data_IF_335075818972
#
_entry.id   IF_335075818972
#
_cell.length_a   1.000
_cell.length_b   1.000
_cell.length_c   1.000
_cell.angle_alpha   90.00
_cell.angle_beta   90.00
_cell.angle_gamma   90.00
#
_symmetry.space_group_name_H-M   'P 1'
#
loop_
_entity.id
_entity.type
_entity.pdbx_description
1 polymer ?
#
# COMPACT_ATOMS: atom_id res chain seq x y z
N UNK A 1 21.59 4.07 -12.14
CA UNK A 1 19.99 3.77 -12.90
C UNK A 1 18.79 4.24 -12.45
N UNK A 2 18.66 5.41 -13.30
CA UNK A 2 17.12 6.15 -12.97
C UNK A 2 16.34 5.52 -13.51
N UNK A 3 15.92 4.46 -13.28
CA UNK A 3 14.38 3.63 -13.69
C UNK A 3 13.35 4.44 -12.93
N UNK A 4 12.46 4.75 -13.23
CA UNK A 4 10.80 4.83 -12.90
C UNK A 4 10.42 4.09 -12.28
N UNK A 5 10.87 3.88 -11.00
CA UNK A 5 10.89 2.74 -9.63
C UNK A 5 9.10 2.36 -9.88
N UNK A 6 8.65 2.72 -9.86
CA UNK A 6 6.64 3.06 -9.74
C UNK A 6 6.23 3.62 -11.34
N UNK A 7 6.51 3.50 -12.64
CA UNK A 7 6.41 3.76 -13.93
C UNK A 7 4.54 2.84 -13.77
N UNK A 8 4.36 2.43 -12.98
CA UNK A 8 2.79 1.93 -13.45
C UNK A 8 1.92 2.73 -12.25
N UNK A 9 2.69 3.30 -11.54
CA UNK A 9 1.83 4.60 -11.07
C UNK A 9 2.10 5.95 -11.61
N UNK A 10 2.64 6.04 -13.20
CA UNK A 10 3.10 6.98 -13.78
C UNK A 10 1.57 8.05 -14.56
N UNK A 11 0.09 7.59 -13.97
CA UNK A 11 -0.93 8.43 -14.55
C UNK A 11 -0.50 9.81 -13.85
N UNK A 12 -0.41 11.09 -14.40
CA UNK A 12 0.23 12.02 -14.31
C UNK A 12 -0.78 12.63 -13.99
N UNK A 13 -2.39 12.44 -13.11
CA UNK A 13 -3.62 13.10 -12.59
C UNK A 13 -3.35 12.40 -11.38
N UNK A 14 -2.68 11.19 -10.58
CA UNK A 14 -2.29 10.65 -9.73
C UNK A 14 -1.59 10.93 -8.89
N UNK A 15 -2.05 11.27 -7.51
CA UNK A 15 -1.02 12.27 -6.34
C UNK A 15 -1.51 11.47 -5.17
N UNK A 16 -2.78 11.08 -5.19
CA UNK A 16 -3.10 10.55 -3.68
C UNK A 16 -2.85 8.88 -3.84
N UNK A 17 -2.18 8.21 -3.28
CA UNK A 17 -1.68 6.74 -2.98
C UNK A 17 -2.14 6.00 -2.20
N UNK A 18 -3.53 5.34 -1.74
CA UNK A 18 -3.92 4.32 -0.33
C UNK A 18 -3.61 3.15 -0.63
N UNK A 19 -2.91 2.36 0.55
CA UNK A 19 -2.94 1.11 0.44
C UNK A 19 -3.72 0.52 1.36
N UNK A 20 -4.66 -0.10 0.67
CA UNK A 20 -5.39 -1.28 1.57
C UNK A 20 -5.03 -3.05 1.40
N UNK A 21 -5.74 -3.50 2.65
CA UNK A 21 -5.33 -5.36 2.20
C UNK A 21 -5.04 -6.05 3.70
N UNK A 22 -4.68 -6.92 3.75
CA UNK A 22 -4.72 -7.67 4.86
C UNK A 22 -3.44 -7.49 5.69
N UNK A 23 -3.77 -7.61 6.53
CA UNK A 23 -2.65 -7.37 7.98
C UNK A 23 -1.27 -8.43 7.62
N UNK A 24 -0.32 -7.82 7.58
CA UNK A 24 1.08 -8.72 7.15
C UNK A 24 0.70 -8.80 5.76
N UNK A 25 0.89 -7.92 4.85
CA UNK A 25 0.41 -8.42 3.36
C UNK A 25 1.53 -7.43 2.68
N UNK A 26 2.03 -6.36 3.53
CA UNK A 26 3.24 -5.61 2.94
C UNK A 26 2.54 -4.03 2.53
N UNK A 27 1.64 -3.98 3.22
CA UNK A 27 1.14 -2.20 3.14
C UNK A 27 2.12 -1.29 3.23
N UNK A 28 2.59 -1.07 4.16
CA UNK A 28 3.28 -0.48 5.14
C UNK A 28 4.60 -0.56 4.37
N UNK A 29 5.70 -1.53 4.52
CA UNK A 29 6.46 -1.75 3.31
C UNK A 29 6.83 -1.01 1.98
N UNK A 30 5.20 -1.11 0.99
CA UNK A 30 4.72 -0.27 -0.05
C UNK A 30 4.58 1.01 0.03
N UNK A 31 4.27 1.45 1.00
CA UNK A 31 3.52 3.04 1.02
C UNK A 31 4.84 3.48 1.37
N UNK A 32 6.20 2.88 2.24
CA UNK A 32 7.18 3.53 2.62
C UNK A 32 8.61 3.89 1.32
N UNK A 33 8.40 2.67 0.76
CA UNK A 33 9.19 2.48 -0.59
C UNK A 33 8.30 3.80 -1.65
N UNK A 34 7.27 3.59 -1.69
CA UNK A 34 6.83 4.77 -2.43
C UNK A 34 6.69 6.29 -1.86
N UNK A 35 6.93 6.36 -1.12
CA UNK A 35 6.90 7.77 -0.75
C UNK A 35 8.20 8.29 -0.66
N UNK A 36 9.32 7.68 -0.42
CA UNK A 36 11.20 7.41 -0.17
C UNK A 36 10.92 7.81 -2.18
N UNK A 37 10.58 7.03 -3.04
CA UNK A 37 10.78 7.58 -4.42
C UNK A 37 10.59 8.70 -5.02
N UNK A 38 9.40 8.75 -4.27
CA UNK A 38 8.65 10.19 -4.58
C UNK A 38 9.73 11.23 -4.48
N UNK A 39 10.31 11.41 -3.13
CA UNK A 39 10.55 12.06 -2.71
C UNK A 39 12.18 12.57 -2.94
N UNK A 40 12.53 11.49 -3.17
CA UNK A 40 13.78 11.37 -4.35
C UNK A 40 13.85 12.12 -5.70
N UNK A 41 12.74 11.74 -6.32
CA UNK A 41 12.04 12.24 -7.68
C UNK A 41 12.14 13.92 -7.29
N UNK A 42 12.47 14.91 -6.23
CA UNK A 42 11.86 16.35 -5.95
C UNK A 42 10.52 16.55 -5.44
N UNK A 43 9.71 15.30 -5.75
CA UNK A 43 7.96 15.68 -5.24
C UNK A 43 8.04 15.96 -3.71
N UNK A 44 6.84 17.08 -3.14
CA UNK A 44 6.37 16.96 -2.33
C UNK A 44 5.64 15.89 -1.52
N UNK A 45 6.10 15.19 -0.23
CA UNK A 45 5.25 14.16 -0.42
C UNK A 45 4.59 14.10 1.28
N UNK A 46 3.43 13.94 1.50
CA UNK A 46 2.70 13.80 2.84
C UNK A 46 2.46 12.18 2.96
N UNK A 47 2.96 11.78 4.35
CA UNK A 47 3.12 9.73 4.36
C UNK A 47 1.83 10.30 5.58
N UNK A 48 0.80 9.32 5.55
CA UNK A 48 -0.13 9.35 6.75
C UNK A 48 0.07 7.45 6.82
N UNK A 49 -0.08 7.23 8.46
CA UNK A 49 0.37 6.38 9.23
C UNK A 49 -1.51 6.25 10.02
N UNK A 50 -2.10 5.35 8.87
CA UNK A 50 -3.73 5.19 9.59
C UNK A 50 -3.79 3.89 10.12
N UNK A 51 -2.64 2.96 10.09
CA UNK A 51 -2.82 1.55 11.31
C UNK A 51 -2.98 2.19 12.89
N UNK A 52 -3.89 2.27 13.22
CA UNK A 52 -4.07 2.04 14.72
C UNK A 52 -3.66 1.40 15.62
N UNK A 53 -3.93 -0.14 14.95
CA UNK A 53 -3.89 -1.76 15.52
C UNK A 53 -2.66 -2.17 15.92
N UNK A 54 -0.89 -1.89 15.33
CA UNK A 54 -0.02 -2.35 15.42
C UNK A 54 0.94 -1.55 15.70
N UNK A 55 1.03 -1.28 16.76
CA UNK A 55 2.14 -0.43 17.93
C UNK A 55 3.69 -0.90 16.92
N UNK A 56 3.82 -1.95 16.99
CA UNK A 56 5.36 -2.50 17.01
C UNK A 56 5.53 -2.43 15.41
N UNK A 57 4.84 -2.68 14.14
CA UNK A 57 5.35 -2.63 13.22
C UNK A 57 4.84 -1.39 11.71
N UNK A 58 4.54 -0.51 12.28
CA UNK A 58 4.29 1.09 12.01
C UNK A 58 5.08 1.91 11.26
N UNK A 59 4.85 2.18 10.41
CA UNK A 59 6.07 2.98 9.16
C UNK A 59 6.27 3.86 9.83
N UNK A 60 5.34 5.10 10.90
CA UNK A 60 6.05 5.77 11.89
C UNK A 60 7.37 5.27 12.65
N UNK A 61 7.64 4.51 13.03
CA UNK A 61 8.88 3.86 13.68
C UNK A 61 9.71 4.25 12.38
N UNK A 62 9.61 4.56 11.54
CA UNK A 62 10.59 5.40 10.11
C UNK A 62 10.46 7.18 10.03
N UNK A 63 9.17 7.97 10.92
CA UNK A 63 9.37 8.67 10.68
C UNK A 63 10.82 9.50 10.86
N UNK A 64 11.88 9.54 11.70
CA UNK A 64 12.85 10.26 11.61
C UNK A 64 13.67 10.11 10.10
N UNK A 65 13.50 8.83 9.89
CA UNK A 65 14.34 8.27 8.26
C UNK A 65 13.12 9.09 7.27
N UNK A 66 11.60 8.98 7.29
CA UNK A 66 11.22 9.55 6.49
C UNK A 66 11.64 10.82 6.04
N UNK A 67 11.43 11.74 7.02
CA UNK A 67 11.51 13.11 7.48
C UNK A 67 12.96 13.68 6.84
N UNK A 68 14.17 12.99 7.38
CA UNK A 68 15.46 13.33 6.56
C UNK A 68 15.45 12.79 5.49
N UNK A 69 14.15 12.22 4.64
CA UNK A 69 14.39 12.33 3.23
C UNK A 69 13.13 13.54 2.64
N UNK A 70 12.99 14.09 3.52
CA UNK A 70 11.98 14.94 3.34
C UNK A 70 10.99 15.09 2.50
N UNK A 71 10.00 13.73 3.14
CA UNK A 71 8.34 13.15 3.91
C UNK A 71 7.91 13.99 4.86
N UNK A 72 7.10 14.92 4.76
CA UNK A 72 6.22 15.04 6.13
C UNK A 72 5.46 13.76 6.34
N UNK A 73 5.66 13.65 7.30
CA UNK A 73 4.97 12.39 8.29
C UNK A 73 3.60 12.42 9.29
N UNK A 74 2.74 12.08 9.15
CA UNK A 74 1.70 12.39 9.87
C UNK A 74 1.18 10.78 10.50
N UNK A 75 1.02 11.47 12.00
CA UNK A 75 0.39 9.43 12.14
C UNK A 75 -0.85 10.04 13.64
N UNK A 76 -1.41 8.90 14.14
CA UNK A 76 -2.51 10.28 14.54
C UNK A 76 -2.57 10.02 16.15
N UNK A 77 -1.32 10.22 17.34
CA UNK A 77 -1.08 10.48 17.98
C UNK A 77 -0.90 12.37 18.23
N UNK A 78 -0.55 13.02 16.60
CA UNK A 78 -0.71 13.89 16.35
C UNK A 78 -1.71 15.02 16.64
N UNK A 79 -3.04 13.97 16.57
CA UNK A 79 -4.29 14.15 16.32
C UNK A 79 -5.21 13.66 17.61
N UNK A 80 -4.81 13.31 18.11
CA UNK A 80 -5.63 12.67 19.82
C UNK A 80 -5.91 14.08 19.93
N UNK A 81 -5.92 15.40 20.43
CA UNK A 81 -6.50 16.66 21.04
C UNK A 81 -7.31 17.38 20.20
N UNK A 82 -6.95 16.67 18.59
CA UNK A 82 -7.83 17.46 17.71
C UNK A 82 -9.38 16.89 17.75
N UNK A 83 -10.51 17.78 18.23
CA UNK A 83 -12.09 17.63 18.32
C UNK A 83 -12.87 17.25 17.09
N UNK A 84 -11.90 17.18 15.84
CA UNK A 84 -12.46 16.46 14.54
C UNK A 84 -11.78 15.87 14.70
N UNK A 85 -11.82 14.25 14.69
CA UNK A 85 -11.36 13.63 13.46
C UNK A 85 -11.15 13.30 12.18
N UNK A 86 -11.82 14.03 11.59
CA UNK A 86 -12.48 14.02 9.98
C UNK A 86 -11.52 15.30 9.42
N UNK A 87 -11.30 16.21 9.65
CA UNK A 87 -10.49 17.27 8.53
C UNK A 87 -9.49 18.02 8.28
N UNK A 88 -8.23 17.45 8.85
CA UNK A 88 -7.24 17.47 8.38
C UNK A 88 -6.39 16.37 7.14
N UNK A 89 -6.77 15.11 7.25
CA UNK A 89 -6.40 14.58 5.94
C UNK A 89 -7.05 15.46 4.44
N UNK A 90 -8.36 15.55 4.83
CA UNK A 90 -8.78 16.56 3.77
C UNK A 90 -8.23 17.69 3.40
N UNK A 91 -7.80 18.58 4.26
CA UNK A 91 -7.19 19.81 4.18
C UNK A 91 -5.59 19.44 3.90
N UNK A 92 -5.01 18.55 3.94
CA UNK A 92 -3.84 18.37 3.46
C UNK A 92 -3.96 17.43 1.95
N UNK A 93 -4.65 16.64 1.63
CA UNK A 93 -4.95 16.19 0.26
C UNK A 93 -5.93 17.38 -0.59
N UNK A 94 -6.58 18.24 0.06
CA UNK A 94 -6.98 19.41 -0.88
C UNK A 94 -6.20 20.65 -0.62
N UNK A 95 -4.72 20.81 -0.16
CA UNK A 95 -3.89 21.12 -0.92
C UNK A 95 -2.95 21.61 -2.12
N UNK A 96 -3.30 19.99 -2.51
CA UNK A 96 -3.11 19.76 -4.29
C UNK A 96 -1.64 20.50 -5.00
N UNK A 97 -0.60 20.12 -4.30
CA UNK A 97 0.48 20.52 -4.62
C UNK A 97 1.46 19.77 -3.77
N UNK A 98 1.21 18.24 -3.29
CA UNK A 98 1.88 17.40 -2.68
C UNK A 98 1.62 15.87 -3.59
N UNK A 99 2.26 14.82 -3.10
CA UNK A 99 1.83 14.03 -3.51
C UNK A 99 1.40 13.12 -1.80
N UNK A 100 0.43 12.47 -1.75
CA UNK A 100 -0.07 11.59 -0.49
C UNK A 100 -0.06 10.15 -0.64
N UNK A 101 0.41 9.77 0.47
CA UNK A 101 0.72 8.39 0.48
C UNK A 101 -0.16 8.09 1.71
N UNK A 102 -1.16 7.05 1.84
CA UNK A 102 -1.99 6.28 3.41
C UNK A 102 -1.49 4.91 3.33
N UNK A 103 -1.01 4.87 4.48
CA UNK A 103 -1.02 4.01 5.15
C UNK A 103 -1.88 3.29 5.80
N UNK A 104 -2.95 1.94 5.18
CA UNK A 104 -4.24 1.85 6.22
C UNK A 104 -3.80 0.77 6.88
N UNK A 105 -4.49 0.45 8.33
CA UNK A 105 -4.66 -0.39 8.96
C UNK A 105 -4.76 -2.03 8.52
N UNK A 106 -4.64 -3.06 8.27
CA UNK A 106 -5.07 -4.05 7.73
C UNK A 106 -5.93 -4.88 7.94
N UNK A 107 -6.96 -4.41 9.23
CA UNK A 107 -8.07 -4.91 9.16
C UNK A 107 -9.81 -3.91 9.28
N UNK A 108 -10.62 -4.20 9.58
CA UNK A 108 -11.99 -3.89 8.92
C UNK A 108 -11.85 -2.12 9.60
N UNK A 109 -11.23 -2.27 10.55
CA UNK A 109 -10.94 -0.57 11.67
C UNK A 109 -9.93 0.35 10.59
N UNK A 110 -9.05 -0.02 10.48
CA UNK A 110 -8.33 0.53 9.57
C UNK A 110 -9.03 1.15 8.19
N UNK A 111 -10.12 0.06 7.72
CA UNK A 111 -10.52 0.73 6.75
C UNK A 111 -11.56 1.26 6.61
N UNK A 112 -12.34 1.18 7.84
CA UNK A 112 -13.30 1.86 8.23
C UNK A 112 -12.58 3.68 8.85
N UNK A 113 -11.75 3.86 9.18
CA UNK A 113 -11.26 4.98 9.01
C UNK A 113 -10.88 5.92 8.26
N UNK A 114 -10.33 5.35 6.96
CA UNK A 114 -10.63 5.67 5.13
C UNK A 114 -12.20 6.07 5.26
N UNK A 115 -13.19 5.53 5.37
CA UNK A 115 -14.31 5.18 4.91
C UNK A 115 -15.05 5.98 4.47
N UNK A 116 -14.54 7.18 5.62
CA UNK A 116 -15.16 8.50 6.31
C UNK A 116 -14.55 9.68 4.77
N UNK A 117 -13.61 9.01 4.11
CA UNK A 117 -13.40 9.46 3.08
C UNK A 117 -13.22 9.66 1.54
N UNK A 118 -14.08 8.11 1.66
CA UNK A 118 -14.35 7.77 0.36
C UNK A 118 -14.71 8.64 -1.02
N UNK A 119 -15.20 9.36 -0.81
CA UNK A 119 -15.50 10.61 -1.89
C UNK A 119 -14.47 10.98 -2.17
N UNK A 120 -12.99 11.48 -1.25
CA UNK A 120 -11.55 11.43 -2.10
C UNK A 120 -11.20 10.27 -2.52
N UNK A 121 -11.30 9.35 -2.15
CA UNK A 121 -10.80 7.96 -2.51
C UNK A 121 -11.05 7.54 -3.99
N UNK A 122 -12.83 8.17 -4.23
CA UNK A 122 -12.78 7.99 -5.90
C UNK A 122 -12.71 8.86 -6.61
N UNK A 123 -11.81 10.33 -6.44
CA UNK A 123 -11.73 10.84 -7.36
C UNK A 123 -10.65 10.44 -8.22
N UNK A 124 -10.38 11.29 -9.51
CA UNK A 124 -9.45 10.88 -10.11
C UNK A 124 -8.06 10.59 -9.97
N UNK A 125 -7.98 11.96 -9.32
CA UNK A 125 -6.41 11.92 -8.44
C UNK A 125 -6.10 10.96 -7.59
N UNK A 126 -7.22 10.16 -6.87
CA UNK A 126 -6.23 9.11 -5.77
C UNK A 126 -6.43 7.80 -6.58
N UNK A 127 -5.84 6.63 -6.04
CA UNK A 127 -5.32 5.71 -6.67
C UNK A 127 -5.45 4.37 -5.61
N UNK A 128 -6.13 3.63 -5.13
CA UNK A 128 -6.37 2.45 -4.02
C UNK A 128 -6.08 1.66 -4.66
N UNK A 129 -5.04 0.90 -3.53
CA UNK A 129 -4.36 -0.51 -4.13
C UNK A 129 -4.84 -1.00 -3.04
N UNK A 130 -5.13 -2.51 -3.65
CA UNK A 130 -5.59 -3.98 -2.28
C UNK A 130 -4.19 -4.91 -2.83
N UNK A 131 -3.22 -4.90 -1.32
CA UNK A 131 -2.12 -5.26 -1.40
C UNK A 131 -2.43 -6.96 -0.87
N UNK A 132 -2.07 -8.09 -1.22
CA UNK A 132 -2.45 -9.70 -1.37
C UNK A 132 -0.90 -10.18 -1.59
N UNK A 133 -0.82 -11.04 0.21
CA UNK A 133 0.02 -11.52 -0.09
C UNK A 133 -0.39 -13.31 -0.50
N UNK A 134 0.10 -13.83 -1.39
CA UNK A 134 -0.77 -15.48 -1.52
C UNK A 134 -0.10 -16.42 -0.52
N UNK A 135 0.74 -15.91 0.72
CA UNK A 135 1.62 -17.16 1.39
C UNK A 135 1.24 -16.68 2.47
N UNK A 136 0.20 -15.61 3.20
CA UNK A 136 -0.89 -15.28 3.99
C UNK A 136 -2.10 -16.16 4.18
N UNK A 137 -2.56 -16.89 5.57
CA UNK A 137 -3.50 -17.78 5.86
C UNK A 137 -4.89 -17.33 5.20
N UNK A 138 -4.94 -16.28 4.83
CA UNK A 138 -6.40 -15.28 4.32
C UNK A 138 -6.39 -15.51 2.99
N UNK A 139 -5.18 -15.86 2.26
CA UNK A 139 -5.11 -15.48 0.77
C UNK A 139 -4.83 -17.17 -0.10
N UNK A 140 -5.14 -17.77 0.71
CA UNK A 140 -5.31 -19.37 -0.14
C UNK A 140 -6.40 -19.97 -0.89
N UNK A 141 -7.60 -19.27 -1.02
CA UNK A 141 -8.55 -20.01 -1.59
C UNK A 141 -9.19 -18.17 -2.28
N UNK A 142 -10.27 -18.41 -2.71
CA UNK A 142 -11.10 -17.63 -3.68
C UNK A 142 -12.59 -16.77 -2.28
N UNK A 143 -12.50 -17.89 -1.51
CA UNK A 143 -13.47 -17.79 -0.22
C UNK A 143 -12.64 -16.86 0.66
N UNK A 144 -11.79 -16.97 0.98
CA UNK A 144 -10.96 -16.30 2.29
C UNK A 144 -11.05 -14.72 1.42
N UNK A 145 -10.09 -14.96 0.51
CA UNK A 145 -9.48 -13.71 -0.50
C UNK A 145 -10.86 -12.84 -0.35
N UNK A 146 -11.93 -13.26 -0.43
CA UNK A 146 -13.42 -12.84 -1.29
C UNK A 146 -13.83 -12.06 0.40
N UNK A 147 -13.98 -12.89 1.46
CA UNK A 147 -14.35 -12.82 2.47
C UNK A 147 -13.79 -11.64 3.85
N UNK A 148 -12.52 -11.50 3.15
CA UNK A 148 -11.51 -10.26 3.55
C UNK A 148 -11.51 -9.17 2.84
N UNK A 149 -11.23 -8.97 1.53
CA UNK A 149 -11.70 -8.38 0.81
C UNK A 149 -13.01 -7.26 1.15
N UNK A 150 -14.41 -8.26 0.53
CA UNK A 150 -15.45 -7.28 1.44
C UNK A 150 -15.91 -6.95 2.02
N UNK A 151 -14.76 -7.52 3.01
CA UNK A 151 -15.23 -6.77 4.49
C UNK A 151 -14.53 -5.08 4.95
N UNK A 152 -13.04 -5.39 4.15
CA UNK A 152 -12.09 -4.61 4.37
C UNK A 152 -12.81 -2.97 3.06
N UNK A 153 -13.55 -3.82 1.76
CA UNK A 153 -13.92 -2.58 0.66
C UNK A 153 -15.18 -2.10 1.25
N UNK A 154 -16.07 -2.63 2.17
CA UNK A 154 -17.41 -2.52 2.76
C UNK A 154 -16.87 -0.94 3.82
N UNK A 155 -15.97 -2.00 4.70
CA UNK A 155 -15.82 -0.41 5.68
C UNK A 155 -15.50 0.83 5.21
N UNK A 156 -14.40 0.52 3.76
CA UNK A 156 -13.86 1.77 3.32
C UNK A 156 -15.17 2.80 2.35
N UNK A 157 -16.10 1.89 2.14
CA UNK A 157 -16.78 2.37 1.59
C UNK A 157 -16.54 2.43 -0.40
N UNK A 158 -15.58 1.31 -0.40
CA UNK A 158 -15.29 1.37 -1.76
C UNK A 158 -15.85 -0.14 -2.61
N UNK A 159 -16.13 -0.15 -3.68
CA UNK A 159 -16.29 -1.05 -4.43
C UNK A 159 -14.73 -1.91 -5.59
N UNK A 160 -15.02 -3.18 -5.66
CA UNK A 160 -13.50 -4.02 -6.03
C UNK A 160 -13.23 -2.92 -8.04
N UNK A 161 -14.30 -1.86 -8.26
CA UNK A 161 -13.81 -1.27 -9.62
C UNK A 161 -12.88 -0.11 -9.12
N UNK A 162 -13.00 0.29 -7.78
CA UNK A 162 -12.54 1.63 -7.31
C UNK A 162 -10.98 0.91 -6.64
N UNK A 163 -10.25 -0.18 -6.93
CA UNK A 163 -9.04 -0.67 -6.81
C UNK A 163 -8.69 -1.42 -7.30
N UNK A 164 -6.89 -1.40 -7.32
CA UNK A 164 -5.82 -1.91 -8.66
C UNK A 164 -5.51 -2.86 -7.35
N UNK A 165 -5.33 -4.16 -8.16
CA UNK A 165 -4.71 -5.27 -7.08
C UNK A 165 -3.15 -5.82 -7.33
N UNK A 166 -2.67 -5.23 -6.40
CA UNK A 166 -0.85 -5.83 -6.22
C UNK A 166 -1.19 -6.74 -5.81
N UNK A 167 0.15 -7.76 -5.99
CA UNK A 167 0.61 -9.29 -5.53
C UNK A 167 2.38 -9.10 -4.55
N UNK A 168 2.04 -9.18 -3.66
CA UNK A 168 3.35 -9.31 -2.64
C UNK A 168 3.90 -10.69 -2.20
N UNK A 169 4.28 -11.84 -3.01
CA UNK A 169 4.25 -12.90 -2.85
C UNK A 169 6.10 -12.83 -1.73
N UNK A 170 5.88 -12.34 -0.92
CA UNK A 170 6.94 -11.80 -0.10
C UNK A 170 7.38 -12.89 1.31
N UNK A 171 8.19 -13.75 1.30
CA UNK A 171 8.10 -14.56 2.35
C UNK A 171 9.09 -14.74 3.64
N UNK A 172 9.69 -13.16 3.90
CA UNK A 172 10.58 -12.57 4.22
C UNK A 172 12.29 -13.05 3.91
N UNK A 173 13.03 -13.74 4.81
CA UNK A 173 14.22 -14.39 4.33
C UNK A 173 14.38 -15.90 3.69
N UNK A 174 13.43 -16.61 3.21
CA UNK A 174 12.54 -17.41 2.83
C UNK A 174 12.75 -16.92 1.07
N UNK A 175 12.46 -15.58 0.86
CA UNK A 175 11.83 -15.98 -0.82
C UNK A 175 12.63 -16.11 -1.35
N UNK A 176 12.66 -16.21 -2.51
CA UNK A 176 13.40 -17.15 -3.48
C UNK A 176 12.49 -16.29 -5.02
N UNK A 177 13.28 -16.77 -5.96
CA UNK A 177 12.72 -16.30 -7.22
C UNK A 177 11.66 -17.29 -7.64
N UNK A 178 11.85 -18.65 -7.08
CA UNK A 178 10.47 -19.33 -7.68
C UNK A 178 9.25 -19.10 -6.59
N UNK A 179 9.37 -18.29 -5.22
CA UNK A 179 8.73 -18.56 -4.45
C UNK A 179 7.86 -17.04 -5.02
N UNK A 180 8.58 -16.21 -5.80
CA UNK A 180 7.84 -15.07 -6.28
C UNK A 180 6.96 -15.48 -7.59
N UNK A 181 7.83 -16.33 -8.36
CA UNK A 181 7.03 -17.22 -9.85
C UNK A 181 5.95 -17.48 -9.35
N UNK A 182 5.91 -18.44 -8.55
CA UNK A 182 4.78 -19.92 -8.09
C UNK A 182 3.97 -18.94 -7.57
N UNK A 183 4.28 -17.64 -6.53
CA UNK A 183 2.98 -17.31 -5.20
C UNK A 183 2.49 -16.22 -6.04
N UNK A 184 2.59 -15.25 -7.75
CA UNK A 184 2.06 -14.88 -8.48
C UNK A 184 1.35 -15.83 -9.55
N UNK A 185 1.76 -17.19 -10.45
CA UNK A 185 0.89 -17.87 -10.49
C UNK A 185 0.02 -18.35 -9.38
N UNK A 186 0.02 -18.61 -8.20
CA UNK A 186 -1.16 -19.09 -7.36
C UNK A 186 -2.37 -17.90 -7.09
N UNK A 187 -1.52 -16.85 -6.95
CA UNK A 187 -2.99 -15.72 -7.15
C UNK A 187 -3.92 -15.64 -8.67
N UNK A 188 -3.07 -15.71 -9.28
CA UNK A 188 -3.82 -15.93 -10.93
C UNK A 188 -4.52 -16.50 -10.89
N UNK A 189 -4.26 -17.80 -10.41
CA UNK A 189 -4.83 -19.25 -10.50
C UNK A 189 -6.62 -18.85 -9.48
N UNK A 190 -6.88 -18.21 -8.49
CA UNK A 190 -7.46 -17.66 -7.27
C UNK A 190 -8.31 -17.05 -7.71
N UNK A 191 -7.92 -15.44 -8.62
CA UNK A 191 -8.61 -14.55 -8.68
C UNK A 191 -8.57 -14.09 -10.37
N UNK A 192 -7.78 -14.86 -10.93
CA UNK A 192 -7.95 -14.50 -12.33
C UNK A 192 -8.66 -14.11 -13.39
N UNK A 193 -10.03 -15.25 -12.40
CA UNK A 193 -11.14 -15.02 -13.89
C UNK A 193 -11.77 -13.73 -13.42
N UNK A 194 -11.90 -13.27 -12.43
CA UNK A 194 -13.00 -12.07 -11.27
C UNK A 194 -11.63 -10.74 -11.62
N UNK A 195 -10.41 -10.59 -11.43
CA UNK A 195 -9.71 -9.32 -11.50
C UNK A 195 -8.38 -9.73 -12.37
N UNK A 196 -7.38 -8.73 -12.10
CA UNK A 196 -6.98 -8.55 -13.32
C UNK A 196 -5.32 -8.04 -12.03
N UNK A 197 -4.13 -8.85 -11.60
CA UNK A 197 -3.49 -8.30 -11.16
C UNK A 197 -2.84 -7.35 -12.20
N UNK A 198 -2.39 -5.96 -11.20
CA UNK A 198 -1.83 -4.47 -11.74
C UNK A 198 -0.32 -4.40 -11.84
N UNK A 199 0.06 -4.87 -10.39
CA UNK A 199 1.82 -4.74 -10.59
C UNK A 199 2.16 -6.01 -9.12
N UNK A 200 3.42 -6.57 -9.58
CA UNK A 200 4.09 -7.43 -8.52
C UNK A 200 5.03 -6.97 -8.10
N UNK A 201 5.21 -6.83 -6.53
CA UNK A 201 6.04 -6.84 -5.55
C UNK A 201 7.24 -7.65 -5.83
N UNK A 202 8.59 -6.96 -5.96
CA UNK A 202 9.66 -7.91 -6.29
C UNK A 202 11.11 -7.32 -5.17
N UNK A 203 11.54 -7.90 -3.85
CA UNK A 203 12.66 -7.42 -3.64
C UNK A 203 13.26 -6.84 -4.89
N UNK A 204 14.15 -5.64 -4.36
CA UNK A 204 14.81 -4.88 -5.44
C UNK A 204 16.00 -5.65 -6.21
N UNK A 205 16.96 -6.43 -5.21
CA UNK A 205 17.72 -7.33 -5.09
C UNK A 205 17.82 -8.75 -6.22
N UNK A 206 16.25 -9.01 -6.56
CA UNK A 206 15.91 -10.26 -7.45
C UNK A 206 15.03 -9.45 -8.58
N UNK A 207 15.06 -8.04 -8.92
CA UNK A 207 14.41 -7.80 -9.69
C UNK A 207 14.54 -8.09 -11.24
N UNK A 208 15.94 -8.50 -11.66
CA UNK A 208 16.39 -8.96 -12.57
C UNK A 208 16.52 -10.34 -13.42
N UNK A 209 15.91 -11.21 -11.64
CA UNK A 209 16.11 -12.91 -12.11
C UNK A 209 14.63 -13.26 -12.26
N UNK A 210 13.67 -12.08 -12.25
CA UNK A 210 12.25 -12.29 -12.06
C UNK A 210 11.58 -12.00 -13.60
N UNK A 211 11.06 -12.94 -14.26
CA UNK A 211 10.51 -12.43 -15.70
C UNK A 211 8.79 -12.88 -15.64
N UNK A 212 8.00 -11.93 -15.43
CA UNK A 212 6.41 -12.30 -15.66
C UNK A 212 5.42 -11.04 -16.44
N UNK A 213 4.83 -11.25 -17.11
CA UNK A 213 3.68 -10.69 -17.74
C UNK A 213 2.75 -9.84 -16.82
N UNK A 214 3.71 -8.87 -16.05
CA UNK A 214 3.24 -7.91 -15.03
C UNK A 214 4.16 -7.05 -14.85
N UNK A 215 3.79 -5.85 -14.48
CA UNK A 215 4.75 -4.58 -13.86
C UNK A 215 5.25 -4.90 -12.53
N UNK A 216 6.57 -5.05 -12.85
CA UNK A 216 7.09 -5.56 -11.35
C UNK A 216 8.05 -4.18 -10.77
N UNK A 217 7.59 -4.06 -9.39
CA UNK A 217 7.47 -3.03 -8.04
C UNK A 217 9.02 -3.26 -7.32
N UNK A 218 10.02 -3.03 -7.67
CA UNK A 218 11.44 -2.99 -6.77
C UNK A 218 10.87 -2.49 -5.19
N UNK A 219 10.75 -3.87 -4.49
CA UNK A 219 11.05 -3.20 -3.31
C UNK A 219 11.85 -3.26 -2.46
N UNK A 220 12.67 -2.46 -0.99
CA UNK A 220 13.48 -2.68 -0.33
C UNK A 220 12.85 -2.93 1.14
N UNK A 221 13.48 -3.75 1.83
CA UNK A 221 13.30 -3.96 3.33
C UNK A 221 13.61 -2.38 3.98
N UNK A 222 12.67 -2.07 4.02
CA UNK A 222 12.92 -0.33 5.06
C UNK A 222 12.54 -0.06 6.79
N UNK A 223 11.32 -1.65 6.85
CA UNK A 223 10.80 -1.99 8.34
C UNK A 223 11.68 -2.97 8.94
N UNK A 224 12.68 -2.56 10.12
CA UNK A 224 12.63 -3.25 11.00
C UNK A 224 11.79 -4.23 12.14
N UNK A 225 11.69 -5.18 12.09
CA UNK A 225 10.86 -5.93 13.12
C UNK A 225 11.95 -5.98 14.19
N UNK A 226 11.28 -5.74 15.63
CA UNK A 226 12.26 -5.88 16.65
C UNK A 226 12.74 -7.83 17.27
N UNK A 227 11.92 -8.92 16.03
CA UNK A 227 12.59 -10.25 16.29
C UNK A 227 12.99 -11.10 14.85
#
# INVERSE_FOLDING_TARGET
MSADTFDFLSDPVVRDFVFLGEAGCGKSELAVNLALSLSREGKKVSFFDLDMTKPLFRSRDLSDALEKEGVDVFYEEQFADAPTTGGWLEVEIAKNDRYCVLDVGGDYMGARAVGGYSRLLKRPEAQVFYVINPYRPWSDSIEHIDGVLSQVLTSARLSVADVKFLANPYLGSSTTRRSIEDGYHKLVSVIGEYTTISALMVPEEMMDDVDLPVPLVPVQKKIVYPW
#
